data_IF_376767356601
#
_entry.id   IF_376767356601
#
_cell.length_a   1.000
_cell.length_b   1.000
_cell.length_c   1.000
_cell.angle_alpha   90.00
_cell.angle_beta   90.00
_cell.angle_gamma   90.00
#
_symmetry.space_group_name_H-M   'P 1'
#
loop_
_entity.id
_entity.type
_entity.pdbx_description
1 polymer ?
#
# COMPACT_ATOMS: atom_id res chain seq x y z
N UNK A 1 -0.30 -29.75 -19.73
CA UNK A 1 -0.97 -28.53 -18.42
C UNK A 1 -1.69 -27.91 -18.58
N UNK A 2 -2.59 -27.79 -17.18
CA UNK A 2 -4.08 -27.18 -17.49
C UNK A 2 -3.08 -25.50 -17.65
N UNK A 3 -4.00 -24.65 -18.59
CA UNK A 3 -3.62 -23.57 -18.17
C UNK A 3 -4.36 -23.18 -16.79
N UNK A 4 -3.68 -22.17 -15.95
CA UNK A 4 -4.21 -21.39 -14.63
C UNK A 4 -3.66 -20.13 -14.33
N UNK A 5 -4.79 -19.42 -14.37
CA UNK A 5 -4.16 -17.54 -13.66
C UNK A 5 -3.52 -17.78 -12.37
N UNK A 6 -2.50 -17.72 -12.48
CA UNK A 6 -1.42 -16.65 -10.86
C UNK A 6 -1.67 -15.42 -10.68
N UNK A 7 -2.18 -14.91 -9.36
CA UNK A 7 -1.81 -13.51 -9.20
C UNK A 7 -0.63 -14.08 -8.65
N UNK A 8 0.04 -12.69 -8.75
CA UNK A 8 1.05 -11.88 -8.09
C UNK A 8 1.35 -11.94 -7.02
N UNK A 9 2.06 -12.41 -6.05
CA UNK A 9 2.29 -11.73 -4.82
C UNK A 9 2.46 -10.55 -4.44
N UNK A 10 1.49 -9.87 -3.43
CA UNK A 10 1.03 -8.80 -2.83
C UNK A 10 2.94 -7.88 -2.47
N UNK A 11 3.48 -8.84 -2.22
CA UNK A 11 5.20 -8.20 -1.90
C UNK A 11 5.63 -7.52 -2.95
N UNK A 12 5.37 -8.17 -4.03
CA UNK A 12 6.41 -8.53 -5.29
C UNK A 12 5.51 -7.20 -5.79
N UNK A 13 3.91 -6.69 -6.33
CA UNK A 13 3.05 -5.43 -6.19
C UNK A 13 3.44 -4.16 -5.89
N UNK A 14 3.35 -4.14 -4.42
CA UNK A 14 4.14 -3.42 -3.72
C UNK A 14 5.46 -2.88 -4.04
N UNK A 15 6.44 -3.58 -3.98
CA UNK A 15 7.72 -2.69 -4.98
C UNK A 15 7.95 -3.03 -6.01
N UNK A 16 6.98 -3.14 -6.98
CA UNK A 16 6.87 -2.67 -8.34
C UNK A 16 6.45 -0.97 -8.57
N UNK A 17 5.73 -1.04 -7.24
CA UNK A 17 4.69 0.67 -7.13
C UNK A 17 5.60 1.25 -6.55
N UNK A 18 6.51 1.10 -6.08
CA UNK A 18 7.33 1.81 -5.52
C UNK A 18 8.44 2.02 -5.95
N UNK A 19 8.75 1.10 -6.95
CA UNK A 19 10.13 1.39 -7.98
C UNK A 19 9.81 2.55 -8.94
N UNK A 20 8.37 2.61 -9.02
CA UNK A 20 7.58 3.11 -10.23
C UNK A 20 7.57 4.27 -9.81
N UNK A 21 7.10 4.87 -8.63
CA UNK A 21 6.91 5.98 -8.30
C UNK A 21 8.00 6.67 -7.72
N UNK A 22 9.26 6.13 -7.11
CA UNK A 22 10.73 6.57 -7.06
C UNK A 22 11.46 7.24 -8.59
N UNK A 23 10.93 6.21 -9.54
CA UNK A 23 11.52 6.41 -11.26
C UNK A 23 10.59 8.07 -11.23
N UNK A 24 9.84 8.46 -10.77
CA UNK A 24 8.97 9.48 -11.21
C UNK A 24 9.49 10.67 -10.12
N UNK A 25 10.18 10.77 -9.33
CA UNK A 25 10.28 11.58 -8.81
C UNK A 25 9.65 11.39 -7.74
N UNK A 26 8.45 11.18 -7.59
CA UNK A 26 7.47 10.84 -6.49
C UNK A 26 8.22 9.68 -5.14
N UNK A 27 7.17 10.58 -3.99
CA UNK A 27 7.25 9.50 -2.70
C UNK A 27 6.07 9.66 -2.20
N UNK A 28 5.54 8.61 -1.69
CA UNK A 28 4.63 8.48 -0.52
C UNK A 28 5.25 9.01 1.25
N UNK A 29 4.06 9.90 1.45
CA UNK A 29 4.49 10.19 2.41
C UNK A 29 3.83 9.43 3.87
N UNK A 30 4.35 9.60 5.40
CA UNK A 30 3.86 8.17 6.00
C UNK A 30 3.33 9.33 7.34
N UNK A 31 1.93 8.93 7.93
CA UNK A 31 1.27 9.16 8.96
C UNK A 31 2.19 9.33 10.18
N UNK A 32 2.06 10.86 10.61
CA UNK A 32 2.42 11.37 11.81
C UNK A 32 1.52 10.24 12.92
N UNK A 33 2.32 10.55 14.27
CA UNK A 33 1.54 9.62 15.20
C UNK A 33 0.30 9.46 15.85
N UNK A 34 0.13 11.33 15.84
CA UNK A 34 -1.12 11.85 16.21
C UNK A 34 -2.16 11.52 14.99
N UNK A 35 -1.01 11.42 13.64
CA UNK A 35 -2.94 10.87 12.63
C UNK A 35 -3.47 9.39 12.60
N UNK A 36 -2.17 8.64 13.10
CA UNK A 36 -2.43 7.21 13.13
C UNK A 36 -3.34 6.64 13.94
N UNK A 37 -3.37 7.78 15.17
CA UNK A 37 -4.06 7.61 16.43
C UNK A 37 -5.07 8.35 16.31
N UNK A 38 -5.47 9.25 15.68
CA UNK A 38 -6.36 9.76 15.20
C UNK A 38 -7.62 9.15 14.38
N UNK A 39 -6.74 8.30 13.26
CA UNK A 39 -7.63 7.01 12.65
C UNK A 39 -7.74 6.03 13.00
N UNK A 40 -7.19 5.47 14.50
CA UNK A 40 -7.47 4.31 15.26
C UNK A 40 -8.81 4.76 16.12
N UNK A 41 -8.56 5.77 16.59
CA UNK A 41 -9.51 6.57 17.40
C UNK A 41 -11.36 6.16 16.80
N UNK A 42 -11.08 6.53 15.61
CA UNK A 42 -12.04 6.44 14.70
C UNK A 42 -12.76 5.10 14.74
N UNK A 43 -13.66 4.88 15.89
CA UNK A 43 -15.06 4.25 15.95
C UNK A 43 -16.37 4.61 15.35
N UNK A 44 -16.07 4.49 14.39
CA UNK A 44 -17.38 4.39 13.17
C UNK A 44 -18.24 3.85 14.57
N UNK A 45 -19.08 4.53 14.70
CA UNK A 45 -20.62 3.78 15.21
C UNK A 45 -21.48 4.02 13.97
N UNK A 46 -22.32 2.92 13.72
CA UNK A 46 -23.06 2.69 12.12
C UNK A 46 -22.77 2.77 10.95
#
# INVERSE_FOLDING_TARGET
>A
LEKKVIYVPKEIEDWIAKLKLESMGLSIDQLTEEQRQYLSSWRMGT
#
